data_IF_217357439550
#
_entry.id   IF_217357439550
#
_cell.length_a   1.000
_cell.length_b   1.000
_cell.length_c   1.000
_cell.angle_alpha   90.00
_cell.angle_beta   90.00
_cell.angle_gamma   90.00
#
_symmetry.space_group_name_H-M   'P 1'
#
loop_
_entity.id
_entity.type
_entity.pdbx_description
1 polymer ?
#
# COMPACT_ATOMS: atom_id res chain seq x y z
N UNK A 1 -14.26 -32.06 51.43
CA UNK A 1 -13.60 -32.79 50.28
C UNK A 1 -13.42 -32.58 49.08
N UNK A 2 -11.89 -31.80 49.00
CA UNK A 2 -10.94 -32.61 49.17
C UNK A 2 -10.46 -33.37 47.69
N UNK A 3 -9.83 -33.14 47.39
CA UNK A 3 -9.09 -33.80 46.57
C UNK A 3 -7.82 -32.59 44.99
N UNK A 4 -6.63 -31.94 45.71
CA UNK A 4 -5.75 -31.24 44.67
C UNK A 4 -4.92 -32.64 44.21
N UNK A 5 -4.77 -31.84 42.84
CA UNK A 5 -3.63 -32.83 42.27
C UNK A 5 -2.94 -31.73 41.59
N UNK A 6 -2.08 -31.90 42.20
CA UNK A 6 -0.33 -30.49 41.70
C UNK A 6 -0.05 -31.50 40.51
N UNK A 7 0.16 -30.84 39.16
CA UNK A 7 0.92 -30.99 37.76
C UNK A 7 2.24 -30.39 37.39
N UNK A 8 3.23 -30.25 38.20
CA UNK A 8 4.10 -30.07 38.30
C UNK A 8 4.59 -29.31 36.53
N UNK A 9 5.01 -27.68 36.86
CA UNK A 9 5.59 -26.96 35.53
C UNK A 9 6.71 -27.36 35.37
N UNK A 10 6.93 -27.87 34.34
CA UNK A 10 8.18 -28.58 33.57
C UNK A 10 8.75 -26.78 32.85
N UNK A 11 9.79 -26.09 33.77
CA UNK A 11 10.26 -25.34 33.02
C UNK A 11 11.40 -25.84 32.03
N UNK A 12 11.01 -26.20 30.58
CA UNK A 12 12.13 -26.02 29.70
C UNK A 12 13.16 -24.81 29.64
N UNK A 13 14.04 -24.52 30.60
CA UNK A 13 14.69 -23.71 30.04
C UNK A 13 15.64 -23.95 28.94
N UNK A 14 15.26 -23.11 27.30
CA UNK A 14 15.72 -23.10 26.40
C UNK A 14 17.13 -22.70 26.73
N UNK A 15 18.25 -23.05 26.85
CA UNK A 15 19.99 -22.20 26.74
C UNK A 15 20.06 -22.13 25.43
N UNK A 16 19.77 -21.08 24.96
CA UNK A 16 20.57 -20.45 23.73
C UNK A 16 21.87 -20.97 24.08
N UNK A 17 22.42 -21.56 23.93
CA UNK A 17 24.17 -21.98 23.52
C UNK A 17 24.26 -20.78 22.59
N UNK A 18 24.80 -19.57 23.47
CA UNK A 18 25.36 -18.29 22.82
C UNK A 18 26.81 -19.72 22.14
N UNK A 19 27.15 -19.58 20.89
CA UNK A 19 28.68 -20.36 20.69
C UNK A 19 29.30 -18.60 20.82
N UNK A 20 30.32 -18.69 21.50
CA UNK A 20 30.91 -17.31 21.32
C UNK A 20 31.65 -18.11 20.56
N UNK A 21 32.13 -16.75 19.30
CA UNK A 21 32.77 -17.29 18.42
C UNK A 21 34.25 -16.87 18.86
N UNK A 22 35.02 -18.10 18.99
CA UNK A 22 36.60 -17.64 19.13
C UNK A 22 36.80 -15.92 18.73
N UNK A 23 36.76 -15.05 19.24
CA UNK A 23 37.93 -13.59 18.96
C UNK A 23 39.43 -14.55 18.68
N UNK A 24 39.71 -14.47 17.50
CA UNK A 24 41.52 -14.54 17.12
C UNK A 24 41.84 -16.29 16.31
N UNK A 25 40.30 -17.10 15.41
CA UNK A 25 41.08 -17.70 14.38
C UNK A 25 41.49 -16.75 13.76
N UNK A 26 42.85 -17.47 13.08
CA UNK A 26 42.75 -16.48 12.02
C UNK A 26 42.48 -17.22 10.80
N UNK A 27 41.86 -16.25 10.12
CA UNK A 27 41.17 -16.30 8.89
C UNK A 27 42.14 -17.23 7.40
N UNK A 28 41.78 -18.21 6.63
CA UNK A 28 42.81 -18.17 5.74
C UNK A 28 43.22 -17.18 5.15
N UNK A 29 44.85 -17.07 4.95
CA UNK A 29 45.48 -16.21 4.28
C UNK A 29 46.05 -16.93 3.18
N UNK A 30 46.25 -16.27 1.89
CA UNK A 30 46.35 -16.63 0.48
C UNK A 30 47.16 -15.66 0.18
N UNK A 31 48.62 -15.91 -0.29
CA UNK A 31 49.70 -15.36 -0.70
C UNK A 31 49.53 -15.42 -2.39
N UNK A 32 49.40 -13.92 -3.28
CA UNK A 32 49.65 -14.01 -4.60
C UNK A 32 51.20 -13.38 -4.66
N UNK A 33 51.62 -13.98 -5.42
CA UNK A 33 53.78 -13.68 -5.81
C UNK A 33 53.11 -13.33 -7.46
N UNK A 34 54.13 -12.37 -7.50
CA UNK A 34 53.44 -11.04 -9.28
C UNK A 34 54.60 -12.60 -10.07
N UNK A 35 53.64 -12.61 -11.12
CA UNK A 35 54.02 -13.62 -12.25
C UNK A 35 55.74 -12.76 -12.94
N UNK A 36 57.09 -13.46 -13.28
CA UNK A 36 57.50 -13.37 -13.70
C UNK A 36 57.72 -12.16 -15.08
N UNK A 37 58.12 -11.06 -15.00
CA UNK A 37 58.03 -10.14 -16.12
C UNK A 37 58.96 -11.09 -17.63
N UNK A 38 58.29 -11.35 -18.11
CA UNK A 38 58.67 -11.93 -19.49
C UNK A 38 57.56 -12.02 -19.83
N UNK A 39 57.22 -11.30 -21.21
CA UNK A 39 55.93 -11.23 -22.27
C UNK A 39 55.17 -9.67 -21.94
N UNK A 40 55.99 -8.68 -21.88
CA UNK A 40 55.04 -7.40 -22.12
C UNK A 40 56.34 -6.23 -23.05
N UNK A 41 56.76 -6.67 -24.50
CA UNK A 41 57.20 -5.83 -25.17
C UNK A 41 55.98 -5.91 -26.48
N UNK A 42 55.03 -5.34 -26.29
CA UNK A 42 54.49 -4.27 -27.36
C UNK A 42 53.21 -3.73 -27.30
N UNK A 43 53.36 -2.69 -26.35
CA UNK A 43 52.67 -1.45 -27.10
C UNK A 43 52.64 -0.34 -26.01
N UNK A 44 53.69 0.27 -26.19
CA UNK A 44 54.18 1.82 -25.72
C UNK A 44 53.36 2.71 -25.54
N UNK A 45 52.34 3.45 -25.10
CA UNK A 45 52.13 5.00 -25.17
C UNK A 45 51.86 5.54 -23.16
N UNK A 46 52.57 5.86 -22.83
CA UNK A 46 52.71 6.82 -21.48
C UNK A 46 51.37 6.72 -20.37
N UNK A 47 51.35 6.98 -19.18
CA UNK A 47 51.39 7.26 -18.48
C UNK A 47 51.41 6.54 -17.13
N UNK A 48 52.57 6.46 -15.86
CA UNK A 48 53.24 5.81 -14.85
C UNK A 48 52.03 5.29 -13.86
N UNK A 49 51.57 3.95 -13.73
CA UNK A 49 51.27 3.22 -12.53
C UNK A 49 51.44 1.58 -13.06
N UNK A 50 52.36 1.24 -12.30
CA UNK A 50 52.76 -0.39 -12.81
C UNK A 50 51.41 -1.21 -12.12
N UNK A 51 50.59 -1.37 -13.61
CA UNK A 51 49.44 -2.35 -13.46
C UNK A 51 49.74 -3.46 -13.45
N UNK A 52 49.37 -4.65 -13.03
CA UNK A 52 48.79 -5.48 -12.96
C UNK A 52 47.38 -5.74 -13.90
N UNK A 53 47.35 -6.63 -15.02
CA UNK A 53 46.77 -7.01 -16.12
C UNK A 53 46.00 -8.43 -15.46
N UNK A 54 45.44 -7.70 -14.91
CA UNK A 54 43.54 -9.18 -14.74
C UNK A 54 43.44 -9.92 -16.06
N UNK A 55 43.52 -10.75 -16.56
CA UNK A 55 42.73 -11.39 -17.86
C UNK A 55 41.53 -11.57 -17.09
N UNK A 56 40.65 -10.40 -17.97
CA UNK A 56 39.22 -10.63 -18.33
C UNK A 56 38.92 -10.83 -19.66
N UNK A 57 38.71 -12.07 -20.17
CA UNK A 57 38.23 -12.23 -21.22
C UNK A 57 36.69 -11.25 -21.87
N UNK A 58 36.56 -10.23 -22.18
CA UNK A 58 35.68 -9.26 -22.34
C UNK A 58 35.02 -9.98 -23.75
N UNK A 59 34.03 -11.07 -23.93
CA UNK A 59 32.80 -10.82 -25.04
C UNK A 59 32.49 -9.39 -25.16
N UNK A 60 32.49 -9.29 -26.12
CA UNK A 60 32.26 -7.77 -26.99
C UNK A 60 30.51 -7.51 -26.81
N UNK A 61 30.24 -6.36 -26.49
CA UNK A 61 28.76 -6.11 -26.64
C UNK A 61 28.41 -4.55 -26.67
N UNK A 62 28.49 -3.86 -27.56
CA UNK A 62 28.62 -2.72 -27.77
C UNK A 62 26.77 -1.80 -27.45
N UNK A 63 27.04 -0.66 -26.36
CA UNK A 63 26.14 -0.25 -26.33
C UNK A 63 26.38 1.00 -25.35
N UNK A 64 25.88 2.21 -25.74
CA UNK A 64 26.54 3.63 -25.09
C UNK A 64 25.22 4.08 -24.37
N UNK A 65 25.53 4.26 -22.73
CA UNK A 65 25.17 4.64 -21.96
C UNK A 65 25.68 5.14 -21.01
N UNK A 66 25.78 6.82 -20.98
CA UNK A 66 25.94 7.52 -19.92
C UNK A 66 25.32 6.91 -18.78
N UNK A 67 26.51 6.30 -17.68
CA UNK A 67 25.92 5.59 -15.88
C UNK A 67 27.15 6.78 -15.22
N UNK A 68 25.87 7.02 -14.28
CA UNK A 68 26.81 8.03 -13.28
C UNK A 68 27.52 7.06 -12.33
N UNK A 69 28.12 7.81 -11.67
CA UNK A 69 29.59 7.06 -11.26
C UNK A 69 29.19 6.35 -9.89
N UNK A 70 28.03 5.15 -10.08
CA UNK A 70 28.25 4.46 -8.80
C UNK A 70 28.61 3.20 -8.85
N UNK A 71 29.08 2.18 -10.14
CA UNK A 71 29.63 1.45 -10.57
C UNK A 71 30.88 1.07 -10.44
N UNK A 72 31.27 1.89 -9.50
CA UNK A 72 33.13 1.42 -8.89
C UNK A 72 33.23 0.26 -7.90
N UNK A 73 33.46 -1.30 -8.31
CA UNK A 73 34.03 -2.19 -7.97
C UNK A 73 33.48 -2.40 -6.66
N UNK A 74 31.82 -3.42 -6.70
CA UNK A 74 31.67 -4.10 -5.78
C UNK A 74 32.41 -5.52 -6.22
N UNK A 75 33.58 -6.33 -5.39
CA UNK A 75 33.52 -7.31 -5.78
C UNK A 75 32.74 -8.45 -5.23
N UNK A 76 32.29 -9.41 -6.74
CA UNK A 76 31.69 -10.71 -6.74
C UNK A 76 31.97 -11.24 -5.27
N UNK A 77 30.54 -12.30 -5.23
CA UNK A 77 30.94 -13.30 -4.58
C UNK A 77 32.27 -14.61 -4.67
N UNK A 78 33.06 -14.59 -4.15
CA UNK A 78 33.93 -15.12 -4.45
C UNK A 78 35.43 -14.14 -4.53
N UNK A 79 35.45 -12.75 -4.61
CA UNK A 79 36.34 -12.42 -4.61
C UNK A 79 37.05 -12.18 -3.88
N UNK A 80 38.77 -11.24 -3.49
CA UNK A 80 39.51 -11.36 -2.21
C UNK A 80 40.15 -9.69 -2.81
N UNK A 81 39.54 -9.30 -1.11
CA UNK A 81 40.34 -7.68 -1.28
C UNK A 81 41.59 -7.58 -0.53
N UNK A 82 42.90 -7.48 -0.91
CA UNK A 82 43.77 -7.07 -0.57
C UNK A 82 44.02 -6.57 0.61
N UNK A 83 44.74 -6.79 1.91
CA UNK A 83 44.25 -5.96 3.09
C UNK A 83 45.66 -5.37 3.57
N UNK A 84 46.86 -5.80 2.81
CA UNK A 84 48.24 -5.69 3.00
C UNK A 84 48.74 -5.20 1.87
N UNK A 85 49.34 -4.80 1.47
CA UNK A 85 50.42 -4.43 -0.21
C UNK A 85 51.86 -4.22 0.57
N UNK A 86 52.81 -4.55 0.31
CA UNK A 86 54.47 -4.46 0.19
C UNK A 86 55.18 -4.47 -1.02
N UNK A 87 55.92 -4.31 -1.35
CA UNK A 87 56.89 -4.62 -2.60
C UNK A 87 56.66 -5.71 -3.20
N UNK A 88 56.88 -6.65 -2.74
CA UNK A 88 56.87 -8.22 -2.37
C UNK A 88 55.74 -8.88 -2.73
N UNK A 89 54.81 -8.72 -1.51
CA UNK A 89 53.51 -9.36 -2.01
C UNK A 89 52.30 -8.57 -1.67
N UNK A 90 51.47 -8.78 -2.35
CA UNK A 90 49.81 -8.64 -1.95
C UNK A 90 48.69 -9.91 -0.98
N UNK A 91 48.95 -9.24 0.50
CA UNK A 91 48.07 -10.59 0.95
C UNK A 91 46.46 -10.17 0.98
N UNK A 92 46.21 -11.07 0.25
CA UNK A 92 44.61 -11.03 0.16
C UNK A 92 43.35 -11.55 1.48
N UNK A 93 42.24 -11.24 1.36
CA UNK A 93 41.60 -12.37 2.01
C UNK A 93 40.21 -12.66 1.58
N UNK A 94 39.46 -13.55 1.61
CA UNK A 94 38.27 -13.84 0.67
C UNK A 94 37.22 -12.45 1.34
N UNK A 95 36.11 -11.98 0.26
CA UNK A 95 35.16 -10.92 0.90
C UNK A 95 34.03 -11.89 1.61
N UNK A 96 34.13 -12.79 1.65
CA UNK A 96 33.01 -14.07 2.23
C UNK A 96 33.38 -14.11 3.89
N UNK A 97 34.84 -13.71 4.10
CA UNK A 97 35.21 -13.88 5.68
C UNK A 97 35.13 -12.21 5.89
N UNK A 98 35.31 -11.40 5.46
CA UNK A 98 34.72 -10.11 6.31
C UNK A 98 33.83 -10.04 6.49
N UNK A 99 34.03 -10.03 8.01
CA UNK A 99 33.02 -9.88 8.92
C UNK A 99 31.78 -8.86 8.74
N UNK A 100 30.80 -9.77 8.29
CA UNK A 100 29.40 -9.09 7.82
C UNK A 100 29.03 -8.12 8.55
N UNK A 101 29.10 -7.27 9.07
CA UNK A 101 28.61 -6.02 9.78
C UNK A 101 27.14 -6.31 10.48
N UNK A 102 27.20 -6.55 11.52
CA UNK A 102 25.90 -7.06 12.23
C UNK A 102 24.73 -6.08 11.82
N UNK A 103 23.94 -6.80 12.11
CA UNK A 103 22.51 -6.18 12.14
C UNK A 103 22.69 -5.08 13.69
N UNK A 104 21.77 -3.93 14.17
CA UNK A 104 22.12 -3.17 14.93
C UNK A 104 20.31 -2.36 15.60
N UNK A 105 20.49 -2.36 16.78
CA UNK A 105 19.45 -1.35 16.76
C UNK A 105 20.06 -0.04 16.66
N UNK A 106 19.31 1.10 16.31
CA UNK A 106 19.15 2.50 15.96
C UNK A 106 18.51 3.31 16.70
N UNK A 107 17.61 2.73 17.93
CA UNK A 107 16.66 3.86 18.15
C UNK A 107 15.57 3.98 17.73
N UNK A 108 14.95 4.91 18.70
CA UNK A 108 13.23 5.13 18.04
C UNK A 108 13.47 6.44 17.59
N UNK A 109 12.64 6.37 16.17
CA UNK A 109 11.87 7.24 15.97
C UNK A 109 10.74 8.00 16.24
N UNK A 110 10.60 9.35 17.04
CA UNK A 110 9.85 9.74 17.49
C UNK A 110 9.38 10.93 16.47
N UNK A 111 7.97 9.90 15.82
CA UNK A 111 7.27 10.58 14.74
C UNK A 111 6.47 11.59 14.90
N UNK A 112 6.45 12.86 15.13
CA UNK A 112 5.18 14.54 15.31
C UNK A 112 4.35 14.14 14.12
N UNK A 113 2.88 13.44 14.88
CA UNK A 113 2.01 13.13 14.20
C UNK A 113 1.07 14.52 13.72
N UNK A 114 1.53 15.43 14.42
CA UNK A 114 0.95 17.03 13.98
C UNK A 114 1.33 17.08 12.67
N UNK A 115 2.72 17.02 11.86
CA UNK A 115 2.89 17.34 10.74
C UNK A 115 2.57 16.75 9.56
N UNK A 116 1.53 15.48 10.03
CA UNK A 116 1.17 13.94 9.19
C UNK A 116 0.55 13.27 9.81
N UNK A 117 -0.72 13.91 9.87
CA UNK A 117 -1.60 13.40 11.32
C UNK A 117 -2.49 11.51 10.55
N UNK A 118 -2.20 11.60 8.60
CA UNK A 118 -3.60 10.58 8.53
C UNK A 118 -2.06 9.68 8.03
N UNK A 119 -0.87 9.64 7.99
CA UNK A 119 0.34 8.73 7.92
C UNK A 119 0.08 8.08 9.16
N UNK A 120 0.47 9.12 10.27
CA UNK A 120 0.45 8.74 11.53
C UNK A 120 -0.75 8.12 12.28
N UNK A 121 -1.76 8.28 11.79
CA UNK A 121 -2.90 7.21 11.56
C UNK A 121 -2.75 5.61 11.51
N UNK A 122 -2.61 5.48 10.15
CA UNK A 122 -2.08 4.78 9.43
C UNK A 122 -1.63 4.32 10.10
N UNK A 123 -0.34 4.39 11.01
CA UNK A 123 1.05 3.80 11.44
C UNK A 123 0.49 3.27 12.96
N UNK A 124 -0.45 4.32 13.36
CA UNK A 124 -0.37 3.80 14.59
C UNK A 124 -1.83 3.11 14.77
N UNK A 125 -2.51 3.21 13.91
CA UNK A 125 -3.64 1.45 13.63
C UNK A 125 -2.76 0.40 13.47
N UNK A 126 -1.83 0.37 12.64
CA UNK A 126 -1.13 -1.20 12.50
C UNK A 126 -0.69 -1.15 13.99
N UNK A 127 0.35 -0.59 14.51
CA UNK A 127 1.52 -0.70 16.11
C UNK A 127 -0.02 -1.29 16.74
N UNK A 128 -1.21 -0.32 17.38
CA UNK A 128 -1.75 -0.28 18.00
C UNK A 128 -2.88 -1.40 18.46
N UNK A 129 -3.48 -1.39 17.22
CA UNK A 129 -4.66 -2.35 16.96
C UNK A 129 -4.24 -3.41 15.88
N UNK A 130 -3.75 -3.47 15.05
CA UNK A 130 -3.35 -4.92 13.91
C UNK A 130 -2.24 -5.61 15.17
N UNK A 131 -1.23 -5.01 15.15
CA UNK A 131 -0.38 -5.19 16.28
C UNK A 131 -0.68 -5.58 17.94
N UNK A 132 -1.72 -5.21 18.00
CA UNK A 132 -2.05 -5.02 20.02
C UNK A 132 -1.26 -5.98 20.90
N UNK A 133 -0.97 -5.60 21.61
CA UNK A 133 0.04 -6.85 23.33
C UNK A 133 1.08 -6.82 22.68
N UNK A 134 1.95 -6.62 21.12
CA UNK A 134 3.28 -7.38 20.51
C UNK A 134 3.85 -5.70 20.84
N UNK A 135 5.14 -6.17 20.86
CA UNK A 135 6.28 -4.64 20.64
C UNK A 135 6.76 -5.62 18.73
N UNK A 136 6.33 -3.97 18.10
CA UNK A 136 6.82 -3.96 16.91
C UNK A 136 8.26 -3.04 16.57
N UNK A 137 8.97 -3.99 16.33
CA UNK A 137 10.25 -3.62 15.63
C UNK A 137 10.19 -3.58 13.62
N UNK A 138 10.73 -2.68 13.82
CA UNK A 138 11.25 -2.15 12.07
C UNK A 138 12.08 -2.17 11.76
N UNK A 139 12.34 -3.19 10.60
CA UNK A 139 14.13 -3.44 10.18
C UNK A 139 14.15 -2.89 8.69
N UNK A 140 14.82 -2.51 8.41
CA UNK A 140 16.53 -2.03 6.74
C UNK A 140 15.79 -2.93 5.68
N UNK A 141 15.11 -3.13 5.05
CA UNK A 141 14.64 -3.82 3.99
C UNK A 141 15.94 -4.54 3.44
N UNK A 142 16.12 -6.42 3.49
CA UNK A 142 16.95 -7.20 2.81
C UNK A 142 16.50 -7.39 1.33
N UNK A 143 17.31 -7.81 0.44
CA UNK A 143 17.23 -8.17 -0.94
C UNK A 143 15.84 -8.53 -1.68
N UNK A 144 15.44 -9.38 -0.55
CA UNK A 144 14.00 -10.30 -0.85
C UNK A 144 13.00 -9.83 0.05
N UNK A 145 12.93 -8.75 0.45
CA UNK A 145 11.43 -8.03 1.16
C UNK A 145 10.61 -7.26 0.56
N UNK A 146 8.97 -8.34 0.62
CA UNK A 146 8.00 -7.68 0.10
C UNK A 146 8.22 -6.54 -0.44
N UNK A 147 7.60 -6.51 -1.67
CA UNK A 147 7.45 -5.41 -2.46
C UNK A 147 6.19 -4.61 -2.50
N UNK A 148 5.80 -3.08 -3.13
CA UNK A 148 4.56 -2.69 -2.95
C UNK A 148 3.57 -3.50 -3.93
N UNK A 149 3.66 -4.53 -4.53
CA UNK A 149 2.83 -5.42 -5.02
C UNK A 149 2.26 -6.07 -4.31
N UNK A 150 2.87 -6.89 -3.37
CA UNK A 150 2.83 -7.69 -1.97
C UNK A 150 1.93 -6.74 -1.27
N UNK A 151 2.15 -6.08 -0.71
CA UNK A 151 1.60 -5.08 0.00
C UNK A 151 -0.20 -4.62 -0.32
N UNK A 152 -0.32 -4.71 -1.89
CA UNK A 152 -1.30 -4.72 -2.37
C UNK A 152 -1.69 -3.04 -3.57
N UNK A 153 -0.09 -2.40 -3.39
CA UNK A 153 -0.67 -0.78 -3.19
C UNK A 153 0.22 -0.82 -4.59
N UNK A 154 0.87 -1.39 -5.29
CA UNK A 154 1.22 -1.28 -6.94
C UNK A 154 0.33 -2.27 -7.81
N UNK A 155 -0.79 -1.57 -8.17
CA UNK A 155 -1.59 -2.00 -9.31
C UNK A 155 -1.64 -1.60 -11.14
N UNK A 156 -1.77 -2.80 -11.83
CA UNK A 156 -2.07 -2.55 -13.09
C UNK A 156 -2.48 -1.05 -13.48
N UNK A 157 -3.53 -0.49 -12.91
CA UNK A 157 -4.30 0.48 -13.17
C UNK A 157 -3.18 1.68 -11.88
N UNK A 158 -1.98 1.60 -11.31
CA UNK A 158 -1.33 2.60 -10.42
C UNK A 158 -1.88 1.82 -8.77
N UNK A 159 -2.46 2.77 -8.22
CA UNK A 159 -2.44 2.55 -6.70
C UNK A 159 -4.32 2.19 -6.29
N UNK A 160 -4.89 1.58 -5.72
CA UNK A 160 -6.11 1.49 -5.56
C UNK A 160 -6.99 2.31 -5.22
N UNK A 161 -6.06 3.43 -4.02
CA UNK A 161 -6.62 4.55 -3.71
C UNK A 161 -6.95 5.96 -5.02
N UNK A 162 -6.09 5.61 -5.97
CA UNK A 162 -6.86 6.49 -7.55
C UNK A 162 -7.19 5.45 -8.88
N UNK A 163 -7.82 4.27 -8.02
CA UNK A 163 -8.35 3.22 -9.46
C UNK A 163 -9.92 2.88 -8.31
N UNK A 164 -10.75 2.96 -9.09
CA UNK A 164 -12.25 2.76 -9.25
C UNK A 164 -12.25 1.16 -8.89
N UNK A 165 -13.11 0.32 -7.84
CA UNK A 165 -14.01 1.38 -7.15
C UNK A 165 -13.34 1.64 -5.97
N UNK A 166 -12.33 1.49 -5.31
CA UNK A 166 -11.68 1.68 -4.40
C UNK A 166 -11.49 3.58 -4.01
N UNK A 167 -10.81 4.04 -5.01
CA UNK A 167 -10.92 5.64 -5.07
C UNK A 167 -12.17 6.49 -4.92
N UNK A 168 -13.47 5.67 -5.19
CA UNK A 168 -14.51 6.40 -4.92
C UNK A 168 -15.56 6.14 -3.72
N UNK A 169 -14.81 4.74 -2.86
CA UNK A 169 -15.18 4.49 -1.83
C UNK A 169 -14.58 5.47 -0.61
N UNK A 170 -13.22 5.93 -0.65
CA UNK A 170 -12.55 6.48 0.28
C UNK A 170 -12.06 7.94 0.16
N UNK A 171 -12.48 8.54 -1.26
CA UNK A 171 -12.39 9.63 -1.03
C UNK A 171 -14.13 10.64 -1.88
N UNK A 172 -14.87 10.24 -2.86
CA UNK A 172 -15.36 11.08 -3.21
C UNK A 172 -16.85 11.29 -2.23
N UNK A 173 -17.12 10.32 -1.13
CA UNK A 173 -18.01 10.80 -0.04
C UNK A 173 -17.42 11.64 0.74
N UNK A 174 -16.35 12.10 0.59
CA UNK A 174 -15.69 13.33 1.79
C UNK A 174 -15.54 14.74 1.01
N UNK A 175 -15.25 14.55 0.15
CA UNK A 175 -15.03 16.01 -0.73
C UNK A 175 -16.31 16.67 -0.74
N UNK A 176 -17.95 16.11 -0.49
CA UNK A 176 -18.47 16.47 -1.41
C UNK A 176 -18.84 16.53 -2.80
N UNK A 177 -17.63 15.99 -3.88
CA UNK A 177 -18.21 16.09 -5.20
C UNK A 177 -16.47 17.03 -5.73
N UNK A 178 -15.87 17.94 -4.44
CA UNK A 178 -14.74 18.88 -4.39
C UNK A 178 -13.35 17.94 -5.37
N UNK A 179 -13.31 17.45 -6.46
CA UNK A 179 -12.47 16.62 -6.81
C UNK A 179 -11.24 17.55 -7.36
N UNK A 180 -11.22 18.63 -6.88
CA UNK A 180 -10.11 19.33 -7.80
C UNK A 180 -8.57 19.07 -7.12
N UNK A 181 -8.63 18.70 -5.47
CA UNK A 181 -7.27 18.11 -5.21
C UNK A 181 -7.06 16.23 -5.48
N UNK A 182 -7.51 15.75 -6.18
CA UNK A 182 -7.43 14.16 -6.26
C UNK A 182 -5.81 13.35 -6.53
N UNK A 183 -5.14 14.24 -5.62
CA UNK A 183 -3.30 13.55 -5.39
C UNK A 183 -3.65 12.72 -4.16
N UNK A 184 -4.18 11.56 -4.12
CA UNK A 184 -4.30 10.48 -3.27
C UNK A 184 -2.99 9.82 -3.49
N UNK A 185 -2.96 9.38 -2.19
CA UNK A 185 -1.84 8.31 -2.49
C UNK A 185 -2.29 6.79 -1.43
N UNK A 186 -1.85 5.58 -2.05
CA UNK A 186 -2.20 4.91 -0.89
C UNK A 186 -1.13 4.54 -0.38
N UNK A 187 -1.55 5.23 1.04
CA UNK A 187 -0.30 4.84 1.96
C UNK A 187 -0.26 3.40 2.79
N UNK A 188 1.37 2.86 3.14
CA UNK A 188 0.67 1.28 3.55
C UNK A 188 2.01 1.55 5.22
N UNK A 189 1.45 0.19 6.28
CA UNK A 189 1.91 0.27 7.01
C UNK A 189 2.10 -1.16 7.24
N UNK A 190 2.98 -1.27 7.83
CA UNK A 190 4.84 -1.18 7.68
C UNK A 190 5.37 -0.52 5.84
N UNK A 191 6.11 0.31 6.01
CA UNK A 191 6.39 0.78 4.58
C UNK A 191 7.21 -0.19 4.03
N UNK A 192 7.33 0.36 2.66
CA UNK A 192 8.19 -0.40 1.28
C UNK A 192 9.86 -0.27 1.85
N UNK A 193 9.70 0.81 2.43
CA UNK A 193 11.28 1.05 3.33
C UNK A 193 11.65 0.36 4.41
N UNK A 194 11.03 -0.90 5.00
CA UNK A 194 10.97 -2.05 5.97
C UNK A 194 10.54 -3.22 5.58
N UNK A 195 11.76 -4.17 6.09
CA UNK A 195 11.38 -5.15 5.89
C UNK A 195 9.98 -5.76 6.58
N UNK A 196 9.33 -6.65 5.22
CA UNK A 196 7.75 -7.19 5.54
C UNK A 196 7.95 -9.00 4.84
N UNK A 197 6.93 -9.42 5.18
CA UNK A 197 6.87 -10.35 4.95
C UNK A 197 6.08 -10.83 3.68
N UNK A 198 5.90 -11.33 2.16
CA UNK A 198 5.01 -11.87 1.64
C UNK A 198 3.69 -11.92 1.82
N UNK A 199 2.96 -11.58 0.82
CA UNK A 199 1.59 -11.47 1.46
C UNK A 199 1.01 -13.16 1.32
N UNK A 200 0.15 -13.14 2.20
CA UNK A 200 -0.08 -14.22 2.69
C UNK A 200 -1.33 -14.71 3.33
N UNK A 201 -2.54 -15.31 2.15
CA UNK A 201 -4.14 -15.09 2.17
C UNK A 201 -4.42 -15.83 3.49
N UNK A 202 -3.75 -16.50 4.07
CA UNK A 202 -4.22 -17.26 5.32
C UNK A 202 -3.93 -16.38 6.90
N UNK A 203 -2.86 -15.43 6.49
CA UNK A 203 -3.04 -14.55 7.51
C UNK A 203 -4.38 -14.17 8.47
N UNK A 204 -4.35 -14.59 9.44
CA UNK A 204 -5.47 -14.10 10.26
C UNK A 204 -5.10 -12.76 11.13
N UNK A 205 -4.32 -11.94 10.44
CA UNK A 205 -4.42 -10.52 10.98
C UNK A 205 -3.43 -9.60 9.85
N UNK A 206 -3.84 -8.82 9.55
CA UNK A 206 -3.74 -8.01 7.85
C UNK A 206 -1.80 -7.78 7.78
N UNK A 207 -1.53 -8.11 7.30
CA UNK A 207 0.27 -7.91 7.51
C UNK A 207 0.60 -6.82 7.07
N UNK A 208 -0.19 -5.55 6.58
CA UNK A 208 -0.19 -4.29 6.29
C UNK A 208 -1.33 -3.48 5.97
N UNK A 209 -1.40 -2.58 6.88
CA UNK A 209 -2.44 -1.99 6.91
C UNK A 209 -2.54 -0.83 5.73
N UNK A 210 -3.55 -0.61 5.23
CA UNK A 210 -3.31 0.40 3.88
C UNK A 210 -4.42 1.36 4.51
N UNK A 211 -4.51 2.95 3.89
CA UNK A 211 -5.14 3.80 3.98
C UNK A 211 -5.00 5.11 2.69
N UNK A 212 -6.31 5.56 2.26
CA UNK A 212 -6.15 6.43 1.47
C UNK A 212 -5.32 7.89 1.99
N UNK A 213 -4.92 8.45 1.50
CA UNK A 213 -4.52 10.22 2.13
C UNK A 213 -4.03 10.91 1.49
N UNK A 214 -3.72 12.31 1.70
CA UNK A 214 -3.87 13.07 0.61
C UNK A 214 -2.08 13.02 0.28
N UNK A 215 -1.29 13.23 -1.06
CA UNK A 215 -0.05 12.88 -1.33
C UNK A 215 1.12 13.85 -0.30
N UNK A 216 0.67 14.77 0.18
CA UNK A 216 1.20 16.19 0.58
C UNK A 216 1.70 15.39 2.18
N UNK A 217 0.15 14.58 2.76
CA UNK A 217 0.42 13.95 4.36
C UNK A 217 1.39 12.61 4.31
N UNK A 218 1.56 12.08 3.22
CA UNK A 218 2.20 10.74 3.24
C UNK A 218 3.55 10.77 2.47
N UNK A 219 3.61 12.07 2.16
CA UNK A 219 5.17 12.42 1.87
C UNK A 219 5.85 13.04 3.15
N UNK A 220 5.35 13.88 3.78
CA UNK A 220 5.78 14.02 5.13
C UNK A 220 5.86 12.96 6.34
N UNK A 221 4.70 11.66 6.24
CA UNK A 221 5.05 10.63 6.93
C UNK A 221 6.37 10.03 6.21
N UNK A 222 6.66 9.69 5.16
CA UNK A 222 7.73 9.26 4.54
C UNK A 222 8.77 9.60 4.82
N UNK A 223 9.06 11.21 4.69
CA UNK A 223 10.31 11.68 5.19
C UNK A 223 10.65 11.99 7.24
N UNK A 224 9.82 11.72 7.69
CA UNK A 224 9.90 11.28 9.32
C UNK A 224 11.02 10.37 9.12
N UNK A 225 10.61 8.92 8.42
CA UNK A 225 11.24 7.95 8.69
C UNK A 225 12.70 7.65 7.77
N UNK A 226 12.42 8.47 6.72
CA UNK A 226 14.21 8.86 6.06
C UNK A 226 14.74 9.34 6.76
N UNK A 227 14.94 10.80 7.02
CA UNK A 227 15.22 11.72 8.02
C UNK A 227 16.26 10.67 9.42
N UNK A 228 15.33 10.07 9.88
CA UNK A 228 15.85 8.83 10.94
C UNK A 228 16.11 8.07 10.63
N UNK A 229 16.54 7.73 9.37
CA UNK A 229 16.88 6.16 9.12
C UNK A 229 18.99 7.09 8.74
N UNK A 230 18.95 8.02 7.92
CA UNK A 230 19.53 9.26 7.90
C UNK A 230 20.73 10.06 8.32
N UNK A 231 19.45 10.02 9.70
CA UNK A 231 20.48 10.92 11.20
C UNK A 231 20.35 12.22 10.37
N UNK A 232 19.35 13.19 9.61
CA UNK A 232 18.96 14.18 9.35
C UNK A 232 17.42 14.60 10.11
N UNK A 233 17.19 15.66 9.77
CA UNK A 233 15.92 16.50 10.25
C UNK A 233 16.00 16.86 11.85
N UNK A 234 15.14 16.41 12.66
CA UNK A 234 15.07 16.28 13.99
C UNK A 234 16.36 15.34 14.67
N UNK A 235 16.79 14.82 14.23
CA UNK A 235 17.82 13.45 14.29
C UNK A 235 19.51 14.17 13.81
N UNK A 236 19.32 15.00 13.23
CA UNK A 236 20.41 15.85 13.00
C UNK A 236 21.79 15.87 14.38
N UNK A 237 22.66 16.86 14.22
CA UNK A 237 23.36 17.06 15.42
C UNK A 237 22.85 18.64 15.68
N UNK A 238 22.68 18.59 17.24
CA UNK A 238 21.94 19.44 17.89
C UNK A 238 20.21 19.83 17.47
N UNK A 239 19.48 18.80 17.21
CA UNK A 239 18.26 18.37 16.55
C UNK A 239 17.41 17.73 17.89
N UNK A 240 16.03 17.94 18.13
CA UNK A 240 15.57 18.12 19.09
C UNK A 240 15.71 16.26 19.35
N UNK A 241 15.44 15.29 18.40
CA UNK A 241 15.25 13.96 19.04
C UNK A 241 17.05 13.09 18.59
N UNK A 242 17.81 13.70 18.73
CA UNK A 242 19.37 13.73 18.39
C UNK A 242 19.21 12.45 19.20
N UNK A 243 18.88 12.54 20.82
CA UNK A 243 19.47 11.47 21.69
C UNK A 243 18.50 10.06 21.24
N UNK A 244 17.55 10.44 20.52
CA UNK A 244 16.71 8.98 20.30
C UNK A 244 17.40 8.51 19.07
N UNK A 245 18.17 8.79 18.20
CA UNK A 245 18.82 7.83 17.36
C UNK A 245 20.10 7.33 17.88
N UNK A 246 20.79 5.75 17.58
CA UNK A 246 21.64 5.73 18.64
C UNK A 246 22.67 4.86 17.52
N UNK A 247 24.27 5.15 17.29
CA UNK A 247 25.09 4.99 16.73
C UNK A 247 24.99 5.29 15.57
N UNK A 248 26.73 5.89 14.58
CA UNK A 248 27.05 6.52 13.97
C UNK A 248 26.22 7.53 12.97
N UNK A 249 26.56 8.86 12.88
CA UNK A 249 25.66 9.53 11.80
C UNK A 249 25.35 9.01 10.44
N UNK A 250 25.85 7.56 10.11
CA UNK A 250 25.82 7.19 9.15
C UNK A 250 24.30 6.43 8.63
N UNK A 251 23.50 6.39 7.60
CA UNK A 251 22.38 6.00 7.28
C UNK A 251 22.84 4.49 7.20
N UNK A 252 21.15 3.94 7.85
CA UNK A 252 21.03 2.33 7.87
C UNK A 252 21.50 1.53 6.86
N UNK A 253 21.92 0.21 7.57
CA UNK A 253 22.32 -0.41 6.90
C UNK A 253 21.15 -1.76 6.81
N UNK A 254 20.82 -2.76 5.83
CA UNK A 254 20.11 -4.23 5.58
C UNK A 254 20.21 -4.43 6.73
N UNK A 255 19.19 -4.97 7.36
CA UNK A 255 19.08 -5.57 8.92
C UNK A 255 18.97 -5.13 9.93
N UNK A 256 19.52 -3.84 10.19
CA UNK A 256 19.11 -2.32 11.18
C UNK A 256 17.67 -2.37 11.30
N UNK A 257 17.58 -2.07 12.52
CA UNK A 257 16.29 -1.79 13.20
C UNK A 257 15.87 -1.01 14.25
N UNK A 258 14.83 -0.63 14.55
CA UNK A 258 14.38 0.49 15.27
C UNK A 258 13.08 0.38 15.75
N UNK A 259 12.76 1.48 16.95
CA UNK A 259 11.26 1.80 17.46
C UNK A 259 10.52 2.40 16.69
N UNK A 260 9.37 3.01 16.63
CA UNK A 260 8.71 3.84 16.59
C UNK A 260 7.66 4.41 17.45
N UNK A 261 8.03 5.47 17.65
CA UNK A 261 6.94 6.22 18.70
C UNK A 261 5.99 7.24 18.71
N UNK A 262 4.71 7.58 18.82
CA UNK A 262 3.81 8.21 17.89
C UNK A 262 3.94 9.67 19.10
N UNK A 263 4.74 10.65 18.43
CA UNK A 263 4.71 11.92 19.43
C UNK A 263 3.90 12.99 19.15
N UNK A 264 2.75 13.14 19.88
CA UNK A 264 1.56 14.05 20.14
C UNK A 264 1.80 15.72 21.49
N UNK A 265 3.01 16.11 21.55
CA UNK A 265 2.86 16.88 22.69
C UNK A 265 3.44 18.33 21.81
N UNK A 266 3.45 17.90 20.75
CA UNK A 266 3.37 19.88 19.60
C UNK A 266 1.88 20.37 19.61
N UNK A 267 1.19 19.24 19.78
CA UNK A 267 -0.31 20.14 19.66
C UNK A 267 -0.50 21.06 20.62
N UNK A 268 -0.96 22.21 19.93
CA UNK A 268 -1.38 23.41 20.55
C UNK A 268 -3.06 23.04 21.34
N UNK A 269 -3.88 22.66 22.47
CA UNK A 269 -4.57 22.30 22.42
C UNK A 269 -5.78 23.12 22.77
N UNK A 270 -5.32 24.31 22.92
CA UNK A 270 -5.98 25.72 23.10
C UNK A 270 -6.35 26.15 21.81
N UNK A 271 -5.26 25.66 20.71
CA UNK A 271 -6.15 25.99 19.27
C UNK A 271 -7.07 25.00 18.66
N UNK A 272 -8.20 25.54 18.56
CA UNK A 272 -9.32 24.65 18.15
C UNK A 272 -9.31 23.70 16.70
N UNK A 273 -7.98 24.12 15.90
CA UNK A 273 -8.13 23.49 14.54
C UNK A 273 -7.03 22.50 14.99
N UNK A 274 -6.01 22.78 15.60
CA UNK A 274 -5.05 21.43 16.49
C UNK A 274 -5.88 20.14 17.43
N UNK A 275 -6.63 21.02 18.01
CA UNK A 275 -7.40 20.25 18.75
C UNK A 275 -8.26 18.98 18.41
N UNK A 276 -8.99 19.67 17.32
CA UNK A 276 -9.80 18.87 16.45
C UNK A 276 -8.52 17.46 15.79
N UNK A 277 -7.18 17.88 15.28
CA UNK A 277 -6.69 16.85 14.66
C UNK A 277 -6.28 16.39 15.66
N UNK A 278 -5.72 16.30 16.75
CA UNK A 278 -5.25 15.64 18.08
C UNK A 278 -6.20 14.85 18.54
N UNK A 279 -7.79 14.96 18.62
CA UNK A 279 -8.77 14.52 18.70
C UNK A 279 -8.82 13.32 17.73
N UNK A 280 -9.00 13.31 16.40
CA UNK A 280 -9.10 12.45 15.60
C UNK A 280 -8.34 11.40 15.57
N UNK A 281 -6.61 11.50 15.95
CA UNK A 281 -5.98 10.72 16.26
C UNK A 281 -6.04 9.42 17.14
N UNK A 282 -7.35 9.09 17.01
CA UNK A 282 -7.97 8.20 17.79
C UNK A 282 -6.95 6.48 18.10
N UNK A 283 -6.63 6.00 17.45
CA UNK A 283 -5.64 5.20 16.89
C UNK A 283 -4.05 5.64 17.92
N UNK A 284 -3.58 6.40 17.80
CA UNK A 284 -2.73 7.14 18.53
C UNK A 284 -2.15 7.53 20.05
N UNK A 285 -3.40 7.67 20.69
CA UNK A 285 -3.58 7.63 22.24
C UNK A 285 -3.25 6.39 23.22
N UNK A 286 -2.72 6.78 24.09
CA UNK A 286 -2.24 5.79 24.94
C UNK A 286 -3.25 4.03 25.26
N UNK A 287 -4.79 4.63 24.98
CA UNK A 287 -5.66 3.41 24.87
C UNK A 287 -6.34 4.01 23.93
N UNK A 288 -6.17 3.49 22.79
CA UNK A 288 -6.33 3.64 21.39
C UNK A 288 -8.03 2.95 21.20
N UNK A 289 -8.57 3.66 20.34
CA UNK A 289 -10.13 3.67 20.15
C UNK A 289 -9.63 2.56 18.69
N UNK A 290 -9.69 1.30 18.82
CA UNK A 290 -9.42 0.61 17.09
C UNK A 290 -10.64 0.33 16.78
N UNK A 291 -11.80 0.95 16.92
CA UNK A 291 -12.80 0.89 16.14
C UNK A 291 -12.14 1.87 14.78
N UNK A 292 -12.08 1.23 13.52
CA UNK A 292 -11.84 1.43 12.22
C UNK A 292 -12.84 3.17 11.89
N UNK A 293 -12.60 3.48 11.55
CA UNK A 293 -12.89 5.19 11.05
C UNK A 293 -13.64 5.17 9.30
N UNK A 294 -13.51 3.95 8.59
CA UNK A 294 -14.17 2.96 7.15
C UNK A 294 -12.62 3.68 6.42
N UNK A 295 -11.72 4.01 6.92
CA UNK A 295 -10.46 4.21 5.48
C UNK A 295 -9.72 3.22 5.75
N UNK A 296 -9.11 2.15 7.32
CA UNK A 296 -8.39 1.66 7.14
C UNK A 296 -9.02 0.14 6.46
N UNK A 297 -8.11 -0.84 5.57
CA UNK A 297 -8.37 -1.58 4.52
C UNK A 297 -6.65 -2.31 4.52
N UNK A 298 -7.46 -3.27 3.81
CA UNK A 298 -6.04 -4.16 3.69
C UNK A 298 -6.23 -5.29 2.09
N UNK A 299 -5.32 -5.74 1.71
CA UNK A 299 -5.34 -6.62 0.72
C UNK A 299 -5.69 -8.14 1.52
N UNK A 300 -6.83 -8.59 0.06
CA UNK A 300 -7.64 -10.16 1.01
C UNK A 300 -6.98 -11.26 -0.32
N UNK A 301 -7.00 -10.85 -1.41
CA UNK A 301 -6.13 -11.79 -2.60
C UNK A 301 -5.82 -11.01 -3.38
N UNK A 302 -4.30 -11.09 -3.79
CA UNK A 302 -3.60 -11.35 -4.41
C UNK A 302 -3.46 -11.62 -5.77
N UNK A 303 -3.79 -11.13 -6.66
CA UNK A 303 -3.89 -11.70 -8.29
C UNK A 303 -2.77 -11.20 -9.10
N UNK A 304 -2.41 -11.50 -10.16
CA UNK A 304 -1.56 -11.17 -11.30
C UNK A 304 -2.12 -11.77 -12.49
N UNK A 305 -1.65 -10.86 -13.47
CA UNK A 305 -1.64 -11.17 -15.00
C UNK A 305 -0.46 -12.71 -15.43
N UNK A 306 0.45 -12.65 -14.41
CA UNK A 306 1.39 -13.96 -14.87
C UNK A 306 2.08 -14.07 -12.74
N UNK A 307 2.73 -15.33 -12.94
CA UNK A 307 3.37 -15.24 -11.36
C UNK A 307 4.44 -13.82 -10.88
N UNK A 308 5.11 -13.57 -12.03
CA UNK A 308 6.62 -13.21 -12.37
C UNK A 308 5.86 -11.41 -12.27
N UNK A 309 4.53 -11.05 -12.39
CA UNK A 309 4.61 -9.65 -12.95
C UNK A 309 4.77 -8.95 -11.42
N UNK A 310 5.06 -7.55 -11.85
CA UNK A 310 5.32 -6.62 -11.07
C UNK A 310 4.11 -5.84 -10.18
N UNK A 311 2.98 -5.98 -10.45
CA UNK A 311 1.90 -5.50 -10.15
C UNK A 311 0.87 -6.15 -9.83
N UNK A 312 0.08 -5.95 -8.75
CA UNK A 312 -1.38 -6.77 -8.41
C UNK A 312 -2.10 -6.67 -9.79
N UNK A 313 -3.10 -7.05 -10.02
CA UNK A 313 -4.09 -7.13 -11.09
C UNK A 313 -5.65 -6.34 -10.67
N UNK A 314 -5.66 -5.12 -11.76
CA UNK A 314 -7.13 -4.86 -10.86
C UNK A 314 -7.09 -3.66 -12.09
N UNK A 315 -8.36 -3.87 -12.70
CA UNK A 315 -9.18 -4.12 -14.40
C UNK A 315 -10.32 -3.12 -14.23
N UNK A 316 -10.82 -2.49 -15.59
CA UNK A 316 -12.01 -2.43 -15.33
C UNK A 316 -12.77 -2.91 -16.51
N UNK A 317 -14.07 -3.72 -16.46
CA UNK A 317 -14.98 -3.54 -15.03
C UNK A 317 -14.19 -4.65 -14.06
N UNK A 318 -14.01 -3.88 -13.06
CA UNK A 318 -13.85 -4.50 -11.91
C UNK A 318 -14.78 -5.76 -11.71
N UNK A 319 -13.68 -6.60 -11.31
CA UNK A 319 -13.87 -8.42 -11.02
C UNK A 319 -13.24 -8.75 -9.73
N UNK A 320 -13.93 -8.92 -8.48
CA UNK A 320 -13.63 -9.40 -7.69
C UNK A 320 -12.87 -11.45 -7.71
N UNK A 321 -13.18 -12.03 -8.69
CA UNK A 321 -13.02 -13.02 -8.91
C UNK A 321 -11.45 -13.04 -9.59
N UNK A 322 -11.01 -11.75 -10.78
CA UNK A 322 -10.09 -12.05 -11.29
C UNK A 322 -9.34 -11.04 -10.57
N UNK A 323 -9.38 -10.08 -10.04
CA UNK A 323 -8.59 -9.01 -9.22
C UNK A 323 -8.61 -8.75 -8.12
N UNK A 324 -7.50 -8.34 -7.93
CA UNK A 324 -7.26 -7.92 -6.66
C UNK A 324 -8.43 -7.53 -5.24
N UNK A 325 -8.59 -8.02 -4.28
CA UNK A 325 -9.64 -7.70 -3.46
C UNK A 325 -8.64 -7.28 -1.86
N UNK A 326 -9.89 -6.36 -2.07
CA UNK A 326 -9.60 -5.59 -0.69
C UNK A 326 -10.72 -5.31 0.55
N UNK A 327 -10.34 -5.10 1.66
CA UNK A 327 -11.26 -5.29 2.69
C UNK A 327 -11.11 -4.40 3.72
N UNK A 328 -12.37 -3.82 3.94
CA UNK A 328 -12.32 -2.68 4.90
C UNK A 328 -12.14 -3.19 6.22
N UNK A 329 -11.10 -2.50 7.59
CA UNK A 329 -10.18 -3.56 8.23
C UNK A 329 -12.01 -3.80 9.62
N UNK A 330 -12.45 -4.47 9.81
CA UNK A 330 -13.29 -5.11 10.64
C UNK A 330 -14.34 -5.60 9.70
N UNK A 331 -14.60 -5.30 8.82
CA UNK A 331 -15.79 -5.46 7.76
C UNK A 331 -15.92 -6.98 7.62
N UNK A 332 -17.30 -7.55 7.44
CA UNK A 332 -17.29 -9.22 7.17
C UNK A 332 -16.76 -9.46 5.59
N UNK A 333 -16.74 -8.66 4.92
CA UNK A 333 -16.45 -8.70 3.34
C UNK A 333 -15.90 -8.15 2.44
N UNK A 334 -14.96 -8.37 1.21
CA UNK A 334 -14.05 -6.97 0.37
C UNK A 334 -14.92 -6.53 -0.32
N UNK A 335 -14.54 -5.25 -0.68
CA UNK A 335 -14.68 -4.20 -1.32
C UNK A 335 -15.35 -4.91 -2.66
N UNK A 336 -16.62 -4.52 -3.40
CA UNK A 336 -16.73 -5.16 -4.57
C UNK A 336 -17.30 -3.52 -6.21
N UNK A 337 -17.59 -3.91 -6.75
CA UNK A 337 -17.96 -2.95 -7.81
C UNK A 337 -19.46 -3.40 -7.70
N UNK A 338 -20.54 -2.71 -7.67
CA UNK A 338 -22.24 -3.23 -8.06
C UNK A 338 -21.84 -1.91 -9.25
N UNK A 339 -22.97 -2.84 -10.35
CA UNK A 339 -23.58 -1.83 -11.28
C UNK A 339 -24.97 -1.71 -11.21
N UNK A 340 -25.47 -0.71 -11.45
CA UNK A 340 -27.11 -0.37 -11.62
C UNK A 340 -27.01 0.23 -12.88
N UNK A 341 -28.21 -0.57 -14.08
CA UNK A 341 -28.54 -0.03 -15.13
C UNK A 341 -30.16 0.47 -14.65
N UNK A 342 -30.59 1.54 -15.01
CA UNK A 342 -31.79 2.23 -15.23
C UNK A 342 -32.19 1.97 -16.53
N UNK A 343 -33.14 1.59 -17.35
CA UNK A 343 -34.05 1.61 -18.31
C UNK A 343 -35.22 2.63 -17.99
N UNK A 344 -34.97 3.76 -19.06
CA UNK A 344 -36.21 4.97 -19.10
C UNK A 344 -37.39 4.83 -20.00
N UNK A 345 -37.99 4.74 -20.15
CA UNK A 345 -38.73 4.47 -21.54
C UNK A 345 -39.88 5.05 -20.86
N UNK A 346 -41.21 5.03 -22.31
CA UNK A 346 -42.45 5.11 -22.11
C UNK A 346 -42.75 7.07 -22.64
N UNK A 347 -43.31 7.33 -22.87
CA UNK A 347 -43.59 8.55 -23.78
C UNK A 347 -43.32 9.75 -23.18
N UNK A 348 -43.60 9.90 -21.82
CA UNK A 348 -43.06 11.06 -20.70
C UNK A 348 -41.55 10.55 -20.13
N UNK A 349 -41.45 9.65 -20.72
CA UNK A 349 -40.41 8.95 -20.11
C UNK A 349 -40.41 8.72 -18.34
N UNK A 350 -41.14 8.05 -18.26
CA UNK A 350 -41.76 7.82 -16.89
C UNK A 350 -42.36 6.54 -16.56
N UNK A 351 -41.44 5.57 -17.35
CA UNK A 351 -41.48 4.05 -17.14
C UNK A 351 -39.88 4.23 -17.24
N UNK A 352 -39.53 2.98 -15.45
CA UNK A 352 -38.41 2.89 -15.01
C UNK A 352 -37.82 1.28 -14.87
N UNK A 353 -37.13 0.39 -15.78
CA UNK A 353 -36.96 -0.59 -14.79
C UNK A 353 -35.52 -0.68 -14.39
N UNK A 354 -35.05 -1.29 -13.50
CA UNK A 354 -34.28 -1.21 -12.80
C UNK A 354 -33.13 -3.11 -12.95
N UNK A 355 -31.88 -2.90 -13.09
CA UNK A 355 -30.70 -4.47 -12.83
C UNK A 355 -29.62 -3.75 -12.47
N UNK A 356 -29.72 -4.74 -11.37
CA UNK A 356 -28.25 -4.65 -10.59
C UNK A 356 -27.89 -6.04 -10.82
N UNK A 357 -26.21 -5.95 -11.08
CA UNK A 357 -25.05 -6.99 -11.29
C UNK A 357 -24.08 -6.12 -10.78
N UNK A 358 -22.78 -7.34 -10.67
CA UNK A 358 -21.75 -7.55 -10.42
C UNK A 358 -20.86 -7.38 -11.79
N UNK A 359 -19.21 -7.85 -11.75
CA UNK A 359 -18.58 -8.96 -12.94
C UNK A 359 -17.98 -10.15 -11.88
N UNK A 360 -18.22 -11.06 -12.36
CA UNK A 360 -17.72 -12.32 -11.84
C UNK A 360 -17.10 -13.23 -12.96
N UNK A 361 -16.03 -13.55 -12.92
CA UNK A 361 -15.05 -14.39 -14.10
C UNK A 361 -15.33 -13.91 -15.40
N UNK A 362 -15.36 -12.27 -15.25
CA UNK A 362 -15.50 -11.68 -16.86
C UNK A 362 -17.03 -11.69 -17.21
N UNK A 363 -17.99 -11.94 -16.76
CA UNK A 363 -19.31 -11.89 -17.14
C UNK A 363 -20.24 -11.12 -16.02
N UNK A 364 -21.39 -10.71 -16.64
CA UNK A 364 -22.08 -10.10 -15.99
C UNK A 364 -23.47 -11.14 -15.40
N UNK A 365 -23.22 -10.72 -13.70
CA UNK A 365 -23.90 -12.00 -12.69
C UNK A 365 -25.10 -10.75 -12.27
N UNK A 366 -26.65 -11.27 -12.85
CA UNK A 366 -27.37 -10.50 -12.32
C UNK A 366 -27.56 -10.32 -10.71
N UNK A 367 -27.68 -9.63 -9.73
CA UNK A 367 -28.00 -10.21 -8.55
C UNK A 367 -29.70 -9.55 -8.18
N UNK A 368 -29.91 -8.86 -8.81
CA UNK A 368 -31.58 -8.27 -8.66
C UNK A 368 -32.06 -7.81 -10.05
N UNK A 369 -33.40 -7.81 -10.22
CA UNK A 369 -33.97 -6.86 -11.32
C UNK A 369 -35.61 -6.17 -11.09
N UNK A 370 -36.04 -5.60 -11.49
CA UNK A 370 -37.45 -4.58 -11.26
C UNK A 370 -37.92 -4.46 -12.54
N UNK A 371 -39.10 -4.68 -13.25
CA UNK A 371 -39.44 -4.69 -14.30
C UNK A 371 -39.71 -3.40 -14.63
N UNK A 372 -40.25 -3.15 -15.65
CA UNK A 372 -40.35 -1.95 -16.14
C UNK A 372 -41.74 -1.41 -15.62
N UNK A 373 -42.04 -0.06 -14.81
CA UNK A 373 -43.59 0.51 -13.74
C UNK A 373 -43.12 2.15 -13.96
N UNK A 374 -44.56 2.08 -14.18
CA UNK A 374 -44.68 3.76 -14.05
C UNK A 374 -43.62 4.04 -12.47
N UNK A 375 -43.31 5.43 -12.54
CA UNK A 375 -42.18 6.35 -11.60
C UNK A 375 -42.24 7.45 -11.77
N UNK A 376 -43.28 8.61 -11.63
CA UNK A 376 -43.55 9.48 -11.65
C UNK A 376 -42.50 10.41 -10.53
N UNK A 377 -42.24 11.70 -11.05
CA UNK A 377 -41.38 12.73 -10.19
C UNK A 377 -41.71 12.74 -9.12
N UNK A 378 -40.43 12.70 -8.15
CA UNK A 378 -41.03 13.01 -6.30
C UNK A 378 -41.05 11.78 -6.03
N UNK A 379 -41.20 10.69 -6.85
CA UNK A 379 -40.84 9.13 -6.12
C UNK A 379 -40.52 8.38 -6.26
N UNK A 380 -40.20 7.35 -5.37
CA UNK A 380 -38.88 6.19 -5.43
C UNK A 380 -39.79 4.87 -5.48
N UNK A 381 -38.42 3.72 -6.05
CA UNK A 381 -38.77 2.44 -5.48
C UNK A 381 -37.60 1.89 -4.50
N UNK A 382 -37.64 0.90 -4.47
CA UNK A 382 -36.74 0.06 -3.31
C UNK A 382 -36.59 -1.57 -4.14
N UNK A 383 -35.33 -1.80 -4.84
CA UNK A 383 -34.85 -3.22 -4.51
C UNK A 383 -34.46 -4.18 -3.35
N UNK A 384 -35.04 -4.87 -2.87
CA UNK A 384 -34.82 -5.24 -1.41
C UNK A 384 -33.61 -6.02 -1.47
N UNK A 385 -32.82 -6.23 -0.22
CA UNK A 385 -32.08 -7.03 0.29
C UNK A 385 -32.62 -8.48 -0.33
N UNK A 386 -31.27 -9.26 -0.43
CA UNK A 386 -31.80 -10.75 -1.06
C UNK A 386 -30.48 -11.49 -0.62
N UNK A 387 -30.20 -12.70 -0.90
CA UNK A 387 -28.89 -13.33 -0.62
C UNK A 387 -28.11 -13.16 -1.93
N UNK A 388 -28.22 -12.69 -2.83
CA UNK A 388 -27.51 -12.35 -3.29
C UNK A 388 -27.14 -10.84 -3.45
N UNK A 389 -27.93 -9.98 -3.06
CA UNK A 389 -28.17 -8.57 -3.08
C UNK A 389 -28.02 -8.29 -1.26
N UNK A 390 -26.48 -8.18 -1.04
CA UNK A 390 -26.52 -7.60 0.73
C UNK A 390 -27.04 -6.96 1.75
N UNK A 391 -28.05 -5.76 0.58
CA UNK A 391 -28.46 -4.32 1.04
C UNK A 391 -29.28 -4.17 0.11
N UNK A 392 -30.46 -3.65 0.58
CA UNK A 392 -31.68 -2.93 -0.41
C UNK A 392 -31.08 -1.77 -1.06
N UNK A 393 -31.16 -1.35 -2.21
CA UNK A 393 -30.93 0.18 -3.10
C UNK A 393 -32.58 0.35 -3.06
N UNK A 394 -32.73 2.15 -2.25
CA UNK A 394 -33.63 2.92 -2.98
C UNK A 394 -32.76 3.47 -4.08
N UNK A 395 -33.87 4.04 -4.89
CA UNK A 395 -33.76 4.41 -6.34
C UNK A 395 -35.00 5.78 -6.27
N UNK A 396 -34.41 6.48 -6.27
CA UNK A 396 -35.33 7.96 -6.12
C UNK A 396 -35.31 8.82 -7.24
N UNK A 397 -36.30 9.19 -7.54
CA UNK A 397 -36.48 10.35 -9.03
C UNK A 397 -36.91 11.71 -8.23
N UNK A 398 -35.70 12.43 -8.53
CA UNK A 398 -35.67 14.21 -7.88
C UNK A 398 -37.45 14.61 -8.39
N UNK A 399 -37.57 15.97 -7.80
CA UNK A 399 -38.72 16.86 -8.53
C UNK A 399 -38.18 17.76 -9.90
N UNK A 400 -36.68 17.25 -9.88
CA UNK A 400 -36.55 18.56 -10.71
C UNK A 400 -37.16 18.04 -12.60
N UNK A 401 -36.92 18.51 -13.17
CA UNK A 401 -37.17 18.50 -14.77
C UNK A 401 -36.41 18.01 -15.55
N UNK A 402 -35.31 17.10 -14.78
CA UNK A 402 -34.09 16.17 -15.69
C UNK A 402 -34.94 14.59 -15.90
N UNK A 403 -34.87 14.16 -17.03
CA UNK A 403 -35.09 12.77 -17.20
C UNK A 403 -34.35 11.80 -16.95
N UNK A 404 -32.85 12.20 -16.29
CA UNK A 404 -31.79 11.25 -16.39
C UNK A 404 -30.96 11.46 -14.64
N UNK A 405 -32.26 12.39 -13.66
CA UNK A 405 -31.65 12.61 -12.43
C UNK A 405 -32.42 12.02 -11.67
N UNK A 406 -31.13 10.93 -10.71
CA UNK A 406 -31.95 9.76 -9.87
C UNK A 406 -30.88 9.84 -8.69
N UNK A 407 -31.17 9.94 -7.72
CA UNK A 407 -30.65 9.66 -6.58
C UNK A 407 -30.73 7.61 -5.83
N UNK A 408 -30.15 7.51 -5.76
CA UNK A 408 -28.88 5.78 -5.03
C UNK A 408 -28.64 5.80 -3.74
N UNK A 409 -29.36 5.01 -3.08
CA UNK A 409 -29.13 4.78 -1.56
C UNK A 409 -29.03 3.14 -1.08
N UNK A 410 -27.69 3.16 -1.23
CA UNK A 410 -27.44 1.50 -0.63
C UNK A 410 -27.45 1.20 0.39
N UNK A 411 -28.20 0.54 1.02
CA UNK A 411 -28.34 0.28 2.67
C UNK A 411 -28.64 1.48 3.72
N UNK A 412 -28.58 1.58 4.82
CA UNK A 412 -28.58 2.83 5.67
C UNK A 412 -27.54 3.22 6.51
N UNK A 413 -27.56 4.64 6.21
CA UNK A 413 -26.22 5.13 6.98
C UNK A 413 -26.01 4.92 8.18
N UNK A 414 -27.31 4.74 8.84
CA UNK A 414 -27.61 4.83 10.42
C UNK A 414 -27.11 3.78 11.19
N UNK A 415 -27.16 2.60 10.42
CA UNK A 415 -27.33 1.38 10.83
C UNK A 415 -26.23 0.13 10.17
N UNK A 416 -25.98 0.75 8.76
CA UNK A 416 -25.11 0.02 8.12
C UNK A 416 -23.63 0.71 7.95
N UNK A 417 -23.04 1.01 9.09
CA UNK A 417 -22.06 1.95 9.31
C UNK A 417 -21.17 2.24 7.70
N UNK A 418 -20.17 1.75 7.55
CA UNK A 418 -19.21 1.95 6.12
C UNK A 418 -19.99 1.14 5.29
N UNK A 419 -20.61 -0.04 5.13
CA UNK A 419 -21.41 -0.59 4.32
C UNK A 419 -22.55 0.02 3.34
N UNK A 420 -23.32 0.79 3.94
CA UNK A 420 -23.64 1.88 2.99
C UNK A 420 -23.19 2.69 1.74
N UNK A 421 -24.00 3.34 0.64
CA UNK A 421 -22.82 4.03 -0.34
C UNK A 421 -24.40 4.64 -1.15
N UNK A 422 -24.27 6.06 -0.93
CA UNK A 422 -25.17 7.35 -1.52
C UNK A 422 -24.53 8.27 -2.30
N UNK A 423 -25.52 7.95 -4.00
CA UNK A 423 -24.72 8.79 -5.18
C UNK A 423 -26.09 9.25 -6.01
N UNK A 424 -25.62 10.12 -6.34
CA UNK A 424 -26.93 10.83 -7.42
C UNK A 424 -26.22 10.73 -8.83
N UNK A 425 -26.95 10.29 -9.96
CA UNK A 425 -26.68 10.04 -11.39
C UNK A 425 -25.87 11.48 -12.06
N UNK A 426 -25.72 12.34 -11.35
CA UNK A 426 -24.67 13.63 -11.67
C UNK A 426 -23.48 13.56 -10.97
N UNK A 427 -23.10 13.05 -9.98
CA UNK A 427 -21.84 12.81 -8.94
C UNK A 427 -20.89 12.96 -9.91
N UNK A 428 -20.04 13.25 -9.62
CA UNK A 428 -18.71 13.68 -10.90
C UNK A 428 -17.54 12.98 -9.50
N UNK A 429 -16.26 12.13 -9.84
CA UNK A 429 -15.79 11.88 -8.91
C UNK A 429 -14.98 10.85 -9.71
N UNK A 430 -14.28 9.60 -9.41
CA UNK A 430 -13.55 8.59 -9.87
C UNK A 430 -14.80 7.92 -10.87
N UNK A 431 -14.92 8.04 -11.93
CA UNK A 431 -15.48 7.05 -12.80
C UNK A 431 -15.79 5.64 -13.10
N UNK A 432 -16.57 5.12 -13.18
CA UNK A 432 -16.89 3.72 -13.29
C UNK A 432 -16.01 2.75 -14.44
N UNK A 433 -15.51 3.30 -15.36
CA UNK A 433 -14.51 3.21 -16.34
C UNK A 433 -13.12 3.55 -16.59
N UNK A 434 -12.62 3.84 -15.99
CA UNK A 434 -11.44 5.17 -16.60
C UNK A 434 -10.07 4.12 -15.99
N UNK A 435 -8.54 4.28 -16.73
CA UNK A 435 -7.42 3.27 -16.40
C UNK A 435 -6.87 4.09 -15.70
N UNK A 436 -7.11 5.81 -15.78
CA UNK A 436 -6.13 6.26 -15.27
C UNK A 436 -6.44 7.51 -14.53
N UNK A 437 -5.99 8.21 -13.49
CA UNK A 437 -6.47 9.46 -12.72
C UNK A 437 -6.05 10.61 -13.39
N UNK A 438 -7.02 11.67 -13.34
CA UNK A 438 -6.97 12.57 -13.70
C UNK A 438 -8.14 13.35 -14.65
N UNK A 439 -8.98 12.41 -15.15
CA UNK A 439 -10.38 12.76 -15.20
C UNK A 439 -11.20 12.70 -14.83
N UNK A 440 -11.90 13.61 -13.91
CA UNK A 440 -13.05 13.54 -13.62
C UNK A 440 -13.92 13.38 -14.55
N UNK A 441 -15.26 12.24 -13.71
CA UNK A 441 -16.38 11.87 -14.56
C UNK A 441 -17.68 11.24 -14.02
N UNK A 442 -18.31 11.27 -14.71
CA UNK A 442 -19.36 10.87 -13.93
C UNK A 442 -19.89 9.84 -13.47
N UNK A 443 -20.32 9.61 -12.03
CA UNK A 443 -20.32 7.79 -12.01
C UNK A 443 -21.54 7.37 -12.87
N UNK A 444 -22.42 8.03 -13.28
CA UNK A 444 -23.37 7.05 -14.20
C UNK A 444 -23.38 7.96 -15.82
N UNK A 445 -23.09 6.72 -16.96
CA UNK A 445 -23.52 7.47 -18.17
C UNK A 445 -24.77 6.75 -18.97
N UNK A 446 -24.78 7.70 -19.86
CA UNK A 446 -25.94 7.45 -20.60
C UNK A 446 -25.80 7.15 -22.28
N UNK A 447 -26.82 5.81 -22.40
CA UNK A 447 -26.88 5.28 -23.21
C UNK A 447 -28.29 5.42 -24.41
N UNK A 448 -28.26 5.58 -25.59
CA UNK A 448 -29.59 5.71 -26.30
C UNK A 448 -30.02 4.10 -26.69
N UNK A 449 -31.19 3.34 -26.10
CA UNK A 449 -31.72 2.24 -26.64
C UNK A 449 -33.18 2.52 -26.72
N UNK A 450 -33.30 1.65 -27.83
CA UNK A 450 -34.99 1.48 -28.36
C UNK A 450 -36.03 1.27 -27.47
N UNK A 451 -36.77 2.08 -27.56
CA UNK A 451 -37.95 2.54 -26.77
C UNK A 451 -39.27 1.42 -27.08
N UNK A 452 -39.03 0.48 -26.43
CA UNK A 452 -40.87 -0.88 -26.87
C UNK A 452 -41.66 -0.03 -26.73
N UNK A 453 -42.36 1.15 -25.66
CA UNK A 453 -43.18 1.68 -25.97
C UNK A 453 -43.74 2.81 -27.11
N UNK A 454 -42.12 3.07 -27.99
CA UNK A 454 -42.48 3.96 -29.32
C UNK A 454 -41.38 4.05 -30.23
N UNK A 455 -42.75 3.33 -31.09
CA UNK A 455 -42.22 3.01 -32.55
C UNK A 455 -41.53 4.36 -33.38
N UNK A 456 -39.89 3.84 -33.67
CA UNK A 456 -39.05 4.70 -33.99
C UNK A 456 -38.36 6.00 -33.32
N UNK A 457 -38.59 5.99 -31.90
CA UNK A 457 -38.09 6.84 -30.68
C UNK A 457 -37.24 5.79 -29.20
N UNK A 458 -35.69 6.41 -29.27
CA UNK A 458 -35.28 5.84 -28.55
C UNK A 458 -35.34 6.22 -27.06
N UNK A 459 -35.47 5.18 -26.15
CA UNK A 459 -35.39 5.28 -24.56
C UNK A 459 -34.02 5.72 -24.25
N UNK A 460 -33.68 5.78 -22.69
CA UNK A 460 -32.33 5.99 -22.21
C UNK A 460 -32.18 4.99 -21.36
N UNK A 461 -30.97 4.13 -21.32
CA UNK A 461 -30.43 3.66 -20.39
C UNK A 461 -29.66 4.66 -19.40
N UNK A 462 -29.69 4.69 -18.48
CA UNK A 462 -28.68 5.31 -17.00
C UNK A 462 -27.49 4.34 -16.39
N UNK A 463 -26.25 3.88 -16.95
CA UNK A 463 -25.68 3.11 -16.06
C UNK A 463 -24.53 3.36 -15.26
N UNK A 464 -24.64 3.22 -13.69
CA UNK A 464 -24.05 3.95 -12.87
C UNK A 464 -22.95 2.68 -12.15
N UNK A 465 -21.66 2.87 -11.64
CA UNK A 465 -20.98 1.83 -10.94
C UNK A 465 -20.55 2.72 -9.83
N UNK A 466 -21.00 1.71 -8.50
CA UNK A 466 -20.62 2.37 -7.27
C UNK A 466 -19.73 1.13 -6.27
N UNK A 467 -19.21 1.56 -5.45
CA UNK A 467 -18.29 0.76 -4.29
C UNK A 467 -19.44 0.07 -3.23
N UNK A 468 -19.64 -1.55 -2.69
CA UNK A 468 -20.03 -1.66 -1.66
C UNK A 468 -19.69 -3.21 -1.31
N UNK A 469 -20.28 -3.67 -0.38
CA UNK A 469 -20.03 -5.13 0.39
C UNK A 469 -20.96 -5.86 0.77
#
# INVERSE_FOLDING_TARGET
MALALLSIVSLAAAQLATKAIPFGQRLPVMILSPAPVIEASNESRSSETLGFVGHDEIIDGTGTRTFDNEDLNRPHIGSYVPYEITEDMTLVRPYSGLVARAPAYRGTCKWNCKSSPEACKNACYYQNCIMAGQKVYYYEPAPKSAGRNQAGVSITMGTPCQTSPFGQKFWDSRENGSTTNLKLQTDEWPMFSQQRANFDPTATTPQVALRCINNRDNSRGGNIIRYFREGSGDWNSGGRFVSDRLGNSQKFRTGDWYDVEFFLDDFDRNDAAQAAIYNSLTYCHPQPNCANDGLQFHLTSLKRKTPNAVKGLVEQPYDNALHNTYRITGEPADIRQFHIDLDITGQANDRVSARVYVFNNGQERILASRASTAMARGTSFTIPASITLPKAIRVSRPTTNSCMDFIFNYGNANTDRFRHYNFNSSNIGWPAATRWGDKKGKYCTTESIPDPNRKGKNGSRLKCAFPAW
#
